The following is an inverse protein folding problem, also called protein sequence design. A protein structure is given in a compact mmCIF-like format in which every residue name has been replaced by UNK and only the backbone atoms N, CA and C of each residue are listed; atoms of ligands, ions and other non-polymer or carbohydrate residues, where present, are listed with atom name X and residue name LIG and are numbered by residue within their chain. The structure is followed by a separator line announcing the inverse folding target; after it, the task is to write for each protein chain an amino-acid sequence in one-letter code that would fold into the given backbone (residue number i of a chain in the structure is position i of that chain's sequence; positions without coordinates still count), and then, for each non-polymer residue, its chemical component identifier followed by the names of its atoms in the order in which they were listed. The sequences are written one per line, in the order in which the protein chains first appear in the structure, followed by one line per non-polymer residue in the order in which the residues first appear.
data_IF_701359337696
#
_entry.id   IF_701359337696
#
_cell.length_a   1.000
_cell.length_b   1.000
_cell.length_c   1.000
_cell.angle_alpha   90.00
_cell.angle_beta   90.00
_cell.angle_gamma   90.00
#
_symmetry.space_group_name_H-M   'P 1'
#
loop_
_entity.id
_entity.type
_entity.pdbx_description
1 polymer ?
#
# COMPACT_ATOMS: atom_id res chain seq x y z
N UNK A 1 22.18 0.77 -16.15
CA UNK A 1 22.09 -0.99 -16.17
C UNK A 1 20.76 -1.13 -17.43
N UNK A 2 21.30 -2.17 -18.12
CA UNK A 2 20.28 -2.47 -19.71
C UNK A 2 19.65 -3.69 -18.94
N UNK A 3 18.06 -3.00 -18.34
CA UNK A 3 17.25 -4.08 -18.10
C UNK A 3 17.44 -5.32 -19.09
N UNK A 4 18.10 -7.13 -19.14
CA UNK A 4 17.97 -7.95 -19.47
C UNK A 4 16.27 -8.19 -19.65
N UNK A 5 15.80 -8.28 -20.78
CA UNK A 5 14.65 -8.06 -21.43
C UNK A 5 13.92 -9.53 -20.64
N UNK A 6 13.46 -9.72 -19.42
CA UNK A 6 13.00 -10.67 -18.96
C UNK A 6 12.13 -11.51 -20.10
N UNK A 7 12.08 -12.92 -20.08
CA UNK A 7 11.64 -13.67 -20.81
C UNK A 7 9.58 -13.65 -20.84
N UNK A 8 8.92 -13.35 -21.89
CA UNK A 8 7.72 -13.15 -22.04
C UNK A 8 7.13 -14.24 -21.62
N UNK A 9 7.19 -15.29 -21.38
CA UNK A 9 7.07 -15.94 -20.09
C UNK A 9 7.37 -16.44 -18.77
N UNK A 10 8.13 -16.00 -18.14
CA UNK A 10 7.96 -15.49 -16.58
C UNK A 10 6.98 -14.65 -15.97
N UNK A 11 6.38 -16.04 -15.07
CA UNK A 11 5.52 -15.37 -13.93
C UNK A 11 5.55 -14.29 -13.22
N UNK A 12 5.03 -13.10 -13.21
CA UNK A 12 5.02 -12.01 -13.12
C UNK A 12 4.03 -11.41 -12.02
N UNK A 13 4.32 -10.17 -11.43
CA UNK A 13 3.51 -9.71 -10.23
C UNK A 13 3.43 -8.16 -10.47
N UNK A 14 1.97 -7.49 -10.70
CA UNK A 14 2.23 -6.04 -11.04
C UNK A 14 1.66 -5.31 -9.68
N UNK A 15 2.50 -3.81 -9.00
CA UNK A 15 1.99 -2.92 -8.33
C UNK A 15 1.97 -2.28 -8.64
N UNK A 16 0.58 -1.83 -8.94
CA UNK A 16 -0.12 -0.61 -9.00
C UNK A 16 -0.62 0.45 -7.93
N UNK A 17 -0.13 1.60 -8.01
CA UNK A 17 -0.55 2.66 -7.20
C UNK A 17 0.50 4.30 -7.34
N UNK A 18 0.49 4.72 -5.77
CA UNK A 18 0.55 6.01 -6.18
C UNK A 18 2.49 6.13 -6.02
N UNK A 19 2.53 7.24 -5.24
CA UNK A 19 4.28 7.52 -5.00
C UNK A 19 4.60 6.64 -3.87
N UNK A 20 3.57 6.31 -2.92
CA UNK A 20 4.20 4.85 -1.91
C UNK A 20 4.50 4.16 -2.82
N UNK A 21 3.97 3.17 -3.74
CA UNK A 21 4.13 2.40 -4.73
C UNK A 21 5.27 2.85 -5.15
N UNK A 22 5.67 3.74 -5.98
CA UNK A 22 7.04 4.18 -6.85
C UNK A 22 8.20 4.17 -5.65
N UNK A 23 8.26 4.78 -4.96
CA UNK A 23 9.43 4.56 -3.84
C UNK A 23 9.36 3.02 -3.28
N UNK A 24 8.79 2.20 -3.90
CA UNK A 24 8.99 0.85 -2.66
C UNK A 24 9.85 -0.14 -3.49
N UNK A 25 10.72 0.48 -4.26
CA UNK A 25 11.77 -0.19 -4.54
C UNK A 25 13.08 0.25 -4.19
N UNK A 26 12.85 0.99 -3.23
CA UNK A 26 14.41 1.30 -2.81
C UNK A 26 14.67 0.41 -1.51
N UNK A 27 15.84 0.12 -1.89
CA UNK A 27 16.76 -0.52 -0.65
C UNK A 27 16.72 0.19 0.68
N UNK A 28 17.30 1.08 0.76
CA UNK A 28 17.31 2.32 1.96
C UNK A 28 15.47 2.43 2.65
N UNK A 29 14.66 2.27 1.95
CA UNK A 29 13.56 2.57 2.73
C UNK A 29 12.66 1.18 3.05
N UNK A 30 13.36 0.52 2.84
CA UNK A 30 13.34 -1.37 3.21
C UNK A 30 11.98 -1.33 2.25
N UNK A 31 11.49 -0.70 1.13
CA UNK A 31 10.76 -1.14 0.06
C UNK A 31 9.84 -2.27 -0.16
N UNK A 32 8.71 -2.04 0.27
CA UNK A 32 8.13 -3.80 -0.39
C UNK A 32 7.73 -4.06 -1.99
N UNK A 33 8.50 -3.30 -2.66
CA UNK A 33 8.68 -4.09 -3.78
C UNK A 33 10.03 -4.49 -3.99
N UNK A 34 10.58 -3.55 -3.46
CA UNK A 34 12.47 -4.45 -3.53
C UNK A 34 12.39 -5.96 -2.92
N UNK A 35 11.53 -5.77 -1.50
CA UNK A 35 11.19 -6.72 -0.77
C UNK A 35 10.88 -7.99 -1.86
N UNK A 36 9.51 -8.05 -2.21
CA UNK A 36 9.03 -8.66 -3.78
C UNK A 36 10.33 -9.02 -4.21
N UNK A 37 11.08 -8.14 -4.97
CA UNK A 37 12.20 -8.87 -5.61
C UNK A 37 13.15 -9.78 -5.04
N UNK A 38 13.69 -9.35 -3.81
CA UNK A 38 14.76 -10.08 -2.92
C UNK A 38 13.61 -11.57 -2.63
N UNK A 39 12.66 -11.47 -2.55
CA UNK A 39 12.09 -13.15 -2.20
C UNK A 39 11.75 -14.22 -2.89
N UNK A 40 11.37 -13.23 -4.11
CA UNK A 40 11.14 -14.02 -5.67
C UNK A 40 12.28 -13.95 -6.44
N UNK A 41 13.55 -13.82 -5.80
CA UNK A 41 14.75 -14.00 -6.93
C UNK A 41 14.82 -14.55 -7.75
N UNK A 42 15.13 -14.68 -8.97
CA UNK A 42 15.59 -15.29 -10.39
C UNK A 42 14.12 -16.65 -10.48
N UNK A 43 13.24 -15.93 -9.53
CA UNK A 43 11.82 -16.83 -10.34
C UNK A 43 10.60 -16.36 -10.51
N UNK A 44 10.09 -15.15 -10.04
CA UNK A 44 9.49 -13.91 -10.34
C UNK A 44 9.51 -12.88 -10.86
N UNK A 45 9.25 -12.08 -11.70
CA UNK A 45 9.28 -10.73 -12.55
C UNK A 45 8.32 -10.16 -11.08
N UNK A 46 8.84 -9.15 -10.50
CA UNK A 46 7.94 -7.68 -9.62
C UNK A 46 7.66 -6.99 -11.10
N UNK A 47 6.57 -5.95 -11.45
CA UNK A 47 7.07 -4.44 -11.83
C UNK A 47 6.02 -3.93 -11.27
N UNK A 48 7.10 -2.85 -10.75
CA UNK A 48 6.48 -1.47 -9.99
C UNK A 48 5.94 -0.60 -11.42
N UNK A 49 4.55 -0.60 -10.96
CA UNK A 49 3.92 0.39 -12.34
C UNK A 49 3.40 1.76 -10.73
N UNK A 50 4.23 2.27 -9.95
CA UNK A 50 3.45 3.43 -9.47
C UNK A 50 3.48 4.88 -9.86
N UNK A 51 2.66 5.31 -9.89
CA UNK A 51 2.56 6.47 -10.35
C UNK A 51 2.18 7.60 -9.81
N UNK A 52 2.67 9.01 -9.76
CA UNK A 52 2.28 10.25 -9.40
C UNK A 52 0.96 10.15 -9.66
N UNK A 53 -0.59 9.95 -8.30
CA UNK A 53 -1.39 10.45 -8.67
C UNK A 53 -1.74 11.76 -9.31
N UNK A 54 -2.49 11.65 -10.43
CA UNK A 54 -2.99 12.74 -10.81
C UNK A 54 -4.95 12.40 -11.15
N UNK A 55 -5.52 13.38 -11.37
CA UNK A 55 -7.12 12.67 -11.90
C UNK A 55 -7.47 12.26 -13.36
N UNK A 56 -6.01 11.30 -13.69
CA UNK A 56 -6.18 10.77 -14.94
C UNK A 56 -5.75 8.98 -14.69
N UNK A 57 -5.72 8.68 -13.35
CA UNK A 57 -5.66 7.15 -12.46
C UNK A 57 -6.33 5.84 -14.01
N UNK A 58 -7.57 6.00 -14.17
CA UNK A 58 -8.10 5.16 -14.75
C UNK A 58 -7.28 5.06 -16.46
N UNK A 59 -6.96 6.29 -16.80
CA UNK A 59 -5.92 6.38 -18.19
C UNK A 59 -4.70 5.71 -18.12
N UNK A 60 -4.17 5.74 -16.98
CA UNK A 60 -2.94 5.03 -16.67
C UNK A 60 -2.83 3.92 -16.27
N UNK A 61 -3.89 3.13 -15.54
CA UNK A 61 -4.54 1.85 -14.92
C UNK A 61 -4.80 0.93 -16.15
N UNK A 62 -5.30 1.46 -17.48
CA UNK A 62 -5.57 0.64 -19.01
C UNK A 62 -3.99 0.67 -19.50
N UNK A 63 -3.30 1.70 -19.49
CA UNK A 63 -1.84 1.66 -20.08
C UNK A 63 -0.95 1.32 -19.45
N UNK A 64 -0.98 1.16 -18.21
CA UNK A 64 0.42 0.30 -17.49
C UNK A 64 -0.02 -0.97 -16.62
N UNK A 65 -1.45 -1.35 -16.84
CA UNK A 65 -1.73 -2.41 -15.92
C UNK A 65 -2.39 -3.47 -17.41
N UNK A 66 -3.23 -2.75 -18.12
CA UNK A 66 -4.35 -3.88 -19.01
C UNK A 66 -3.39 -3.87 -20.40
N UNK A 67 -2.79 -3.11 -20.59
CA UNK A 67 -2.15 -2.40 -21.82
C UNK A 67 -1.29 -3.58 -21.75
N UNK A 68 0.07 -4.09 -20.22
CA UNK A 68 1.03 -4.13 -20.66
C UNK A 68 1.00 -5.48 -20.49
N UNK A 69 -0.14 -5.97 -19.75
CA UNK A 69 -0.23 -7.56 -19.61
C UNK A 69 -0.74 -7.75 -20.67
N UNK A 70 -1.62 -7.65 -22.19
CA UNK A 70 -1.87 -7.84 -23.46
C UNK A 70 -0.64 -7.35 -24.19
N UNK A 71 0.69 -6.76 -23.92
CA UNK A 71 1.72 -6.90 -24.76
C UNK A 71 2.83 -8.18 -24.15
N UNK A 72 2.53 -8.00 -23.09
CA UNK A 72 3.42 -9.32 -22.49
C UNK A 72 3.03 -10.62 -22.69
N UNK A 73 1.50 -10.71 -22.97
CA UNK A 73 0.94 -11.93 -23.39
C UNK A 73 1.15 -12.81 -21.95
N UNK A 74 0.85 -14.08 -22.28
CA UNK A 74 0.81 -15.45 -20.94
C UNK A 74 2.37 -15.58 -20.79
N UNK A 75 2.47 -16.18 -19.40
CA UNK A 75 1.13 -16.14 -18.25
C UNK A 75 0.68 -15.10 -17.79
N UNK A 76 -0.56 -14.79 -16.84
CA UNK A 76 -1.45 -14.52 -16.61
C UNK A 76 -0.77 -13.96 -15.25
N UNK A 77 -0.41 -12.43 -15.12
CA UNK A 77 0.26 -12.31 -13.44
C UNK A 77 -0.52 -13.04 -12.56
N UNK A 78 0.85 -13.85 -11.49
CA UNK A 78 0.01 -14.13 -10.43
C UNK A 78 -0.46 -13.19 -9.16
N UNK A 79 -0.37 -12.24 -8.83
CA UNK A 79 -1.15 -11.14 -8.25
C UNK A 79 -0.81 -9.61 -8.91
N UNK A 80 -1.93 -8.70 -8.50
CA UNK A 80 -1.19 -7.49 -8.64
C UNK A 80 -1.99 -6.80 -7.37
N UNK A 81 -1.12 -6.04 -7.02
CA UNK A 81 -1.64 -4.73 -5.56
C UNK A 81 -2.23 -3.64 -6.11
N UNK A 82 -3.37 -3.30 -5.58
CA UNK A 82 -4.06 -1.99 -5.77
C UNK A 82 -3.95 -0.86 -5.07
N UNK A 83 -2.98 -0.04 -4.52
CA UNK A 83 -2.30 1.08 -3.51
C UNK A 83 -2.40 2.35 -3.55
N UNK A 84 -3.85 2.66 -3.49
CA UNK A 84 -4.36 4.32 -3.57
C UNK A 84 -5.50 5.05 -2.68
N UNK A 85 -5.44 5.97 -3.20
CA UNK A 85 -6.47 7.14 -1.65
C UNK A 85 -5.39 7.97 -1.01
N UNK A 86 -4.06 7.59 -0.77
CA UNK A 86 -2.60 8.05 -0.18
C UNK A 86 -3.12 9.98 -0.34
N UNK A 87 -3.26 10.74 -2.17
CA UNK A 87 -3.19 11.35 -2.78
C UNK A 87 -5.07 11.56 -2.53
N UNK A 88 -5.39 11.02 -3.36
CA UNK A 88 -6.91 11.45 -3.26
C UNK A 88 -8.06 11.72 -2.25
N UNK A 89 -7.37 11.29 -1.19
CA UNK A 89 -8.21 11.86 0.26
C UNK A 89 -7.72 12.77 0.35
N UNK A 90 -6.23 13.83 0.42
CA UNK A 90 -6.00 14.97 0.48
C UNK A 90 -6.66 16.50 0.33
N UNK A 91 -7.09 17.04 1.54
CA UNK A 91 -7.91 18.00 1.21
C UNK A 91 -6.77 18.91 1.20
N UNK A 92 -6.48 19.26 -0.15
CA UNK A 92 -6.10 20.47 -0.52
C UNK A 92 -6.46 21.57 -1.58
N UNK A 93 -6.41 22.93 -1.82
CA UNK A 93 -7.11 23.62 -2.01
C UNK A 93 -7.41 23.16 -3.96
N UNK A 94 -6.27 23.09 -4.59
CA UNK A 94 -5.89 22.73 -5.62
C UNK A 94 -4.85 21.13 -5.32
N UNK A 95 -5.12 20.09 -5.24
CA UNK A 95 -4.88 19.00 -4.92
C UNK A 95 -5.41 18.55 -5.43
N UNK A 96 -5.22 17.10 -5.25
CA UNK A 96 -5.46 15.44 -6.22
C UNK A 96 -6.53 15.15 -5.12
N UNK A 97 -7.24 15.80 -4.55
CA UNK A 97 -7.85 15.08 -4.00
C UNK A 97 -9.04 14.80 -5.53
N UNK A 98 -10.25 13.30 -4.78
CA UNK A 98 -11.12 12.69 -5.72
C UNK A 98 -12.22 12.73 -4.79
N UNK A 99 -13.31 13.07 -5.56
CA UNK A 99 -14.66 12.75 -4.15
C UNK A 99 -14.84 11.01 -3.91
N UNK A 100 -15.42 10.80 -2.93
CA UNK A 100 -15.38 9.62 -2.56
C UNK A 100 -16.29 8.75 -3.34
N UNK A 101 -17.36 8.99 -4.02
CA UNK A 101 -17.80 8.34 -4.77
C UNK A 101 -16.88 8.07 -6.44
N UNK A 102 -16.30 9.00 -6.65
CA UNK A 102 -15.85 8.09 -7.75
C UNK A 102 -14.55 7.31 -7.61
N UNK A 103 -13.65 8.00 -6.53
CA UNK A 103 -12.63 7.12 -6.18
C UNK A 103 -13.10 5.67 -5.85
N UNK A 104 -14.42 5.45 -5.21
CA UNK A 104 -15.25 3.74 -5.24
C UNK A 104 -15.66 3.66 -6.60
N UNK A 105 -16.31 4.43 -7.54
CA UNK A 105 -16.69 3.81 -9.11
C UNK A 105 -14.77 3.36 -9.68
N UNK A 106 -14.03 4.15 -9.54
CA UNK A 106 -12.63 3.97 -10.10
C UNK A 106 -11.65 2.44 -9.67
N UNK A 107 -12.17 2.22 -8.13
CA UNK A 107 -11.43 1.16 -7.67
C UNK A 107 -12.24 -0.22 -7.81
N UNK A 108 -13.69 -0.25 -7.83
CA UNK A 108 -14.17 -1.24 -8.67
C UNK A 108 -14.09 -1.44 -10.12
N UNK A 109 -13.99 -0.50 -10.80
CA UNK A 109 -13.54 -0.36 -12.26
C UNK A 109 -12.32 -1.23 -12.42
N UNK A 110 -11.05 -0.91 -11.61
CA UNK A 110 -9.75 -1.54 -11.78
C UNK A 110 -9.82 -3.02 -11.13
N UNK A 111 -10.80 -3.33 -10.22
CA UNK A 111 -10.94 -4.62 -9.80
C UNK A 111 -11.78 -5.61 -10.83
N UNK A 112 -12.97 -4.88 -11.41
CA UNK A 112 -13.70 -6.02 -12.34
C UNK A 112 -12.95 -6.10 -13.44
N UNK A 113 -11.73 -4.61 -13.96
CA UNK A 113 -11.54 -5.10 -15.22
C UNK A 113 -10.27 -6.09 -15.08
N UNK A 114 -9.85 -6.19 -14.01
CA UNK A 114 -9.19 -7.22 -13.71
C UNK A 114 -9.65 -8.57 -13.62
N UNK A 115 -11.24 -9.09 -13.39
CA UNK A 115 -11.56 -10.49 -13.04
C UNK A 115 -11.91 -10.62 -14.50
N UNK A 116 -12.45 -10.06 -15.29
CA UNK A 116 -12.98 -9.66 -16.28
C UNK A 116 -12.14 -10.09 -17.38
N UNK A 117 -10.79 -9.95 -17.65
CA UNK A 117 -9.98 -9.43 -18.67
C UNK A 117 -9.36 -11.14 -19.19
N UNK A 118 -9.20 -11.44 -20.50
CA UNK A 118 -8.63 -12.83 -20.49
C UNK A 118 -7.34 -12.87 -20.48
N UNK A 119 -6.62 -11.99 -20.16
CA UNK A 119 -5.02 -11.69 -19.90
C UNK A 119 -4.75 -12.10 -18.77
N UNK A 120 -5.96 -12.00 -17.77
CA UNK A 120 -5.34 -11.90 -15.90
C UNK A 120 -6.58 -12.99 -15.30
N UNK A 121 -6.72 -14.06 -16.29
CA UNK A 121 -7.51 -15.27 -15.52
C UNK A 121 -6.65 -16.17 -14.37
N UNK A 122 -7.31 -16.29 -13.25
CA UNK A 122 -7.08 -16.73 -12.06
C UNK A 122 -6.02 -15.97 -11.35
N UNK A 123 -5.45 -14.69 -11.95
CA UNK A 123 -4.79 -13.25 -11.20
C UNK A 123 -5.43 -12.81 -9.67
N UNK A 124 -4.93 -12.85 -8.68
CA UNK A 124 -5.13 -12.49 -7.48
C UNK A 124 -4.69 -10.75 -7.31
N UNK A 125 -5.95 -10.26 -6.49
CA UNK A 125 -6.01 -9.20 -6.31
C UNK A 125 -5.78 -8.61 -5.11
N UNK A 126 -4.91 -7.64 -4.29
CA UNK A 126 -4.65 -7.39 -3.81
C UNK A 126 -5.19 -5.35 -3.36
N UNK A 127 -6.05 -4.92 -2.80
CA UNK A 127 -6.61 -4.24 -2.56
C UNK A 127 -5.85 -3.29 -0.76
N UNK A 128 -5.04 -2.68 -0.69
CA UNK A 128 -4.18 -2.05 0.05
C UNK A 128 -4.93 -0.73 0.45
N UNK A 129 -5.24 -0.49 1.74
CA UNK A 129 -5.88 0.61 2.15
C UNK A 129 -5.31 1.79 2.26
N UNK A 130 -5.31 3.11 2.29
CA UNK A 130 -4.23 4.28 2.15
C UNK A 130 -3.42 4.65 3.72
N UNK A 131 -2.45 5.17 4.08
CA UNK A 131 -2.05 4.86 5.22
C UNK A 131 -2.71 6.05 6.22
N UNK A 132 -2.35 6.53 6.83
CA UNK A 132 -2.80 7.76 7.74
C UNK A 132 -1.91 8.93 7.10
N UNK A 133 -1.94 9.61 7.82
CA UNK A 133 -1.01 11.17 7.82
C UNK A 133 -0.69 11.09 8.89
N UNK A 134 0.65 11.85 9.09
CA UNK A 134 1.33 11.90 10.47
C UNK A 134 1.60 13.13 10.68
N UNK A 135 -0.27 13.93 11.04
CA UNK A 135 -0.05 15.43 11.56
C UNK A 135 0.64 15.70 13.01
N UNK A 136 1.26 16.61 13.18
CA UNK A 136 1.43 16.56 14.23
C UNK A 136 0.86 17.45 15.23
N UNK A 137 0.56 17.07 16.73
CA UNK A 137 0.24 17.25 17.61
C UNK A 137 0.38 19.00 17.70
N UNK A 138 -0.43 19.94 18.07
CA UNK A 138 -0.04 21.32 18.21
C UNK A 138 1.23 21.60 19.46
N UNK A 139 1.87 20.96 19.85
CA UNK A 139 2.46 21.03 21.43
C UNK A 139 2.18 21.54 22.14
N UNK A 140 0.46 21.74 22.39
CA UNK A 140 -0.18 22.20 23.97
C UNK A 140 -0.38 20.64 24.38
N UNK A 141 -0.02 20.92 25.53
CA UNK A 141 -0.52 19.67 26.80
C UNK A 141 -1.48 19.40 26.49
N UNK A 142 -2.56 18.32 26.63
CA UNK A 142 -3.79 18.34 27.10
C UNK A 142 -4.53 18.95 28.30
N UNK A 143 -5.33 19.65 28.08
CA UNK A 143 -5.72 20.60 29.00
C UNK A 143 -6.93 19.00 30.30
N UNK A 144 -5.98 18.49 30.55
CA UNK A 144 -7.36 17.64 30.93
C UNK A 144 -7.49 17.71 32.18
N UNK A 145 -7.41 18.85 33.11
CA UNK A 145 -7.81 19.04 34.00
C UNK A 145 -8.83 19.78 34.01
N UNK A 146 -8.92 20.65 32.98
CA UNK A 146 -9.98 21.74 32.32
C UNK A 146 -10.86 21.06 31.24
N UNK A 147 -11.83 20.32 31.25
CA UNK A 147 -13.02 19.23 30.12
C UNK A 147 -13.11 20.79 29.45
N UNK A 148 -14.03 21.67 30.33
CA UNK A 148 -14.02 22.53 29.07
C UNK A 148 -13.02 23.23 27.98
N UNK A 149 -11.99 23.37 28.42
CA UNK A 149 -10.74 23.82 27.71
C UNK A 149 -10.47 22.68 26.53
N UNK A 150 -10.13 21.84 27.16
CA UNK A 150 -10.16 20.36 26.25
C UNK A 150 -11.34 20.21 25.40
N UNK A 151 -11.89 20.72 25.35
CA UNK A 151 -12.85 20.36 24.49
C UNK A 151 -13.15 21.40 23.10
N UNK A 152 -12.66 22.62 24.21
CA UNK A 152 -12.61 23.89 22.93
C UNK A 152 -11.32 23.79 21.50
N UNK A 153 -10.15 22.95 22.52
CA UNK A 153 -8.72 22.88 21.99
C UNK A 153 -9.42 22.01 20.93
N UNK A 154 -10.06 20.81 21.37
CA UNK A 154 -10.13 19.29 20.41
C UNK A 154 -11.12 20.25 19.20
N UNK A 155 -12.10 20.39 19.43
CA UNK A 155 -13.29 21.31 18.14
C UNK A 155 -11.93 22.18 17.37
N UNK A 156 -11.25 23.19 17.75
CA UNK A 156 -10.68 23.99 17.26
C UNK A 156 -9.62 23.04 16.33
N UNK A 157 -8.82 22.43 16.58
CA UNK A 157 -7.89 20.81 15.82
C UNK A 157 -8.65 20.14 15.07
N UNK A 158 -10.02 20.03 15.54
CA UNK A 158 -10.45 19.35 14.05
C UNK A 158 -11.09 20.35 13.09
N UNK A 159 -11.26 21.24 13.09
CA UNK A 159 -11.52 22.57 12.02
C UNK A 159 -10.21 22.58 11.09
N UNK A 160 -8.98 22.39 11.80
CA UNK A 160 -7.50 22.19 11.11
C UNK A 160 -7.40 21.28 9.65
N UNK A 161 -6.74 21.74 8.88
CA UNK A 161 -6.41 20.88 7.25
C UNK A 161 -5.73 19.66 7.77
N UNK A 162 -5.35 19.76 8.71
CA UNK A 162 -4.49 18.55 9.11
C UNK A 162 -4.92 17.56 9.59
N UNK A 163 -6.42 17.41 10.62
CA UNK A 163 -7.20 16.11 10.54
C UNK A 163 -8.15 16.34 10.01
N UNK A 164 -8.69 17.06 8.98
CA UNK A 164 -9.91 17.14 8.40
C UNK A 164 -9.16 16.16 6.94
N UNK A 165 -7.94 15.97 6.54
CA UNK A 165 -7.20 15.25 6.09
C UNK A 165 -7.11 14.07 6.24
N UNK A 166 -6.63 13.65 7.69
CA UNK A 166 -6.49 12.67 8.34
C UNK A 166 -7.76 11.89 8.69
N UNK A 167 -8.95 12.26 8.73
CA UNK A 167 -10.25 12.01 8.42
C UNK A 167 -10.82 11.48 7.49
N UNK A 168 -10.21 12.28 6.13
CA UNK A 168 -10.73 12.03 4.51
C UNK A 168 -9.69 10.79 4.75
N UNK A 169 -8.88 10.66 4.84
CA UNK A 169 -7.84 9.15 5.16
C UNK A 169 -8.19 8.01 5.34
N UNK A 170 -8.90 8.19 6.38
CA UNK A 170 -9.87 7.23 7.56
C UNK A 170 -10.68 6.73 6.79
N UNK A 171 -11.55 7.75 6.22
CA UNK A 171 -12.64 7.47 4.80
C UNK A 171 -12.73 6.47 4.25
N UNK A 172 -11.72 7.00 3.56
CA UNK A 172 -10.91 6.36 2.24
C UNK A 172 -10.39 5.10 2.28
N UNK A 173 -9.87 4.77 3.67
CA UNK A 173 -9.54 3.32 4.13
C UNK A 173 -10.54 2.75 4.25
N UNK A 174 -11.39 2.88 4.85
CA UNK A 174 -12.66 2.28 5.22
C UNK A 174 -13.46 1.80 4.20
N UNK A 175 -13.30 2.90 3.36
CA UNK A 175 -14.34 2.61 2.16
C UNK A 175 -13.32 1.62 1.14
N UNK A 176 -12.07 1.42 1.28
CA UNK A 176 -11.26 0.26 0.39
C UNK A 176 -11.54 -0.87 1.17
N UNK A 177 -11.73 -1.04 2.67
CA UNK A 177 -12.04 -2.30 3.15
C UNK A 177 -13.04 -2.41 3.09
N UNK A 178 -14.34 -2.03 3.01
CA UNK A 178 -15.63 -1.86 2.32
C UNK A 178 -15.56 -2.68 1.42
N UNK A 179 -14.82 -1.99 0.01
CA UNK A 179 -15.17 -2.94 -1.18
C UNK A 179 -14.40 -3.59 -1.41
N UNK A 180 -13.16 -4.07 -0.65
CA UNK A 180 -12.34 -5.41 -0.15
C UNK A 180 -13.23 -6.60 0.30
N UNK A 181 -13.80 -6.70 1.02
CA UNK A 181 -14.94 -7.18 1.83
C UNK A 181 -16.08 -7.73 0.94
N UNK A 182 -16.76 -7.08 0.39
CA UNK A 182 -18.19 -7.02 -1.09
C UNK A 182 -16.96 -8.28 -1.95
N UNK A 183 -16.32 -8.05 -2.64
CA UNK A 183 -15.26 -8.70 -3.99
C UNK A 183 -14.91 -10.14 -2.88
N UNK A 184 -14.10 -9.86 -1.77
CA UNK A 184 -13.79 -11.31 -0.94
C UNK A 184 -15.16 -12.52 -1.08
N UNK A 185 -16.67 -11.85 -0.75
CA UNK A 185 -17.35 -12.55 -0.08
C UNK A 185 -17.83 -12.93 -2.09
N UNK A 186 -17.08 -12.76 -2.83
CA UNK A 186 -17.93 -13.29 -4.32
C UNK A 186 -16.94 -13.85 -5.09
N UNK A 187 -15.55 -13.76 -4.29
CA UNK A 187 -14.26 -14.51 -5.34
C UNK A 187 -13.40 -14.67 -4.36
N UNK A 188 -12.53 -16.19 -4.49
CA UNK A 188 -11.58 -16.21 -3.93
C UNK A 188 -10.01 -15.32 -4.50
N UNK A 189 -10.35 -14.88 -5.33
CA UNK A 189 -9.30 -13.83 -6.34
C UNK A 189 -9.02 -12.39 -5.65
N UNK A 190 -9.73 -12.04 -5.06
CA UNK A 190 -9.72 -10.65 -4.05
C UNK A 190 -9.18 -10.93 -2.44
N UNK A 191 -8.32 -10.02 -2.37
CA UNK A 191 -8.20 -9.58 -0.55
C UNK A 191 -8.07 -8.29 -0.30
N UNK A 192 -8.12 -8.07 1.04
CA UNK A 192 -7.67 -6.94 1.42
C UNK A 192 -7.04 -7.11 2.47
N UNK A 193 -5.77 -5.65 2.01
CA UNK A 193 -4.85 -5.26 3.50
C UNK A 193 -5.55 -3.86 4.04
N UNK A 194 -6.26 -4.32 4.99
CA UNK A 194 -6.25 -3.02 6.15
C UNK A 194 -5.00 -2.42 6.42
N UNK A 195 -4.20 -1.98 5.79
CA UNK A 195 -2.69 -1.56 6.32
C UNK A 195 -3.21 0.03 7.12
N UNK A 196 -4.24 0.67 7.03
CA UNK A 196 -4.52 1.68 8.09
C UNK A 196 -4.46 1.19 9.48
N UNK A 197 -5.40 0.24 9.71
CA UNK A 197 -5.52 -0.52 11.28
C UNK A 197 -4.21 -1.01 11.50
N UNK A 198 -3.42 -1.75 10.42
CA UNK A 198 -2.31 -2.62 10.69
C UNK A 198 -1.24 -1.74 11.74
N UNK A 199 -0.86 -0.53 10.67
CA UNK A 199 0.19 0.55 10.72
C UNK A 199 -0.51 1.09 12.24
N UNK A 200 -1.28 1.67 12.22
CA UNK A 200 -1.76 2.38 13.64
C UNK A 200 -2.08 1.37 14.72
N UNK A 201 -2.16 0.29 14.95
CA UNK A 201 -2.12 -0.32 15.89
C UNK A 201 -0.37 -0.68 16.57
N UNK A 202 0.04 -0.63 15.33
CA UNK A 202 1.75 -1.12 15.91
C UNK A 202 2.28 0.04 16.61
N UNK A 203 1.85 1.19 16.12
CA UNK A 203 2.39 2.79 16.44
C UNK A 203 2.06 2.64 17.52
N UNK A 204 0.54 2.41 18.05
CA UNK A 204 0.11 2.56 19.39
C UNK A 204 0.55 1.59 20.31
N UNK A 205 0.95 0.51 19.79
CA UNK A 205 1.90 -0.06 20.97
C UNK A 205 2.98 0.05 21.25
N UNK A 206 3.78 0.52 20.47
CA UNK A 206 4.90 1.45 20.23
C UNK A 206 5.15 2.02 21.41
N UNK A 207 4.67 2.90 20.78
CA UNK A 207 4.16 4.48 21.78
C UNK A 207 4.52 4.16 23.51
N UNK A 208 3.47 3.45 23.72
CA UNK A 208 2.93 3.86 25.55
C UNK A 208 3.11 2.36 26.18
N UNK A 209 3.63 1.73 25.42
CA UNK A 209 4.00 0.31 25.87
C UNK A 209 2.15 -0.07 26.49
N UNK A 210 1.24 0.73 25.58
CA UNK A 210 -0.52 0.52 25.51
C UNK A 210 -1.00 -0.44 25.26
N UNK A 211 -1.20 -1.40 26.06
CA UNK A 211 -2.16 -2.49 26.21
C UNK A 211 -3.02 -2.78 24.62
N UNK A 212 -3.38 -3.90 24.23
CA UNK A 212 -4.29 -3.84 22.98
C UNK A 212 -5.74 -3.54 23.25
N UNK A 213 -6.07 -3.32 24.48
CA UNK A 213 -7.34 -2.18 24.45
C UNK A 213 -7.38 -0.95 24.59
N UNK A 214 -6.04 -0.24 24.63
CA UNK A 214 -6.41 1.37 24.11
C UNK A 214 -6.35 1.86 22.83
N UNK A 215 -5.98 1.03 22.02
CA UNK A 215 -5.96 1.25 20.51
C UNK A 215 -7.65 1.84 20.33
N UNK A 216 -9.00 1.18 20.64
CA UNK A 216 -10.42 1.53 20.43
C UNK A 216 -10.75 2.58 20.97
N UNK A 217 -10.19 2.72 22.42
CA UNK A 217 -10.48 3.99 23.61
C UNK A 217 -9.94 5.17 22.20
N UNK A 218 -8.66 5.00 21.96
CA UNK A 218 -8.43 5.91 20.98
C UNK A 218 -8.80 6.39 19.46
N UNK A 219 -9.47 5.45 19.25
CA UNK A 219 -10.41 5.48 17.71
C UNK A 219 -11.71 6.12 17.72
N UNK A 220 -11.98 5.86 18.77
CA UNK A 220 -13.26 6.61 19.83
C UNK A 220 -13.00 8.00 20.00
N UNK A 221 -11.93 7.95 20.70
CA UNK A 221 -11.84 9.97 20.86
C UNK A 221 -11.47 10.28 19.77
N UNK A 222 -11.05 9.84 18.19
CA UNK A 222 -10.00 10.10 17.43
C UNK A 222 -8.59 10.77 17.41
N UNK A 223 -7.89 10.36 18.74
CA UNK A 223 -7.02 10.22 19.58
C UNK A 223 -5.57 9.55 19.02
N UNK A 224 -5.88 8.56 18.10
CA UNK A 224 -5.14 7.85 16.83
C UNK A 224 -3.64 8.71 16.60
N UNK A 225 -2.34 8.07 16.26
CA UNK A 225 -1.66 8.63 15.89
C UNK A 225 -1.84 9.72 14.14
N UNK A 226 -0.86 10.25 14.50
CA UNK A 226 -1.28 11.52 12.94
C UNK A 226 -2.29 12.28 13.24
N UNK A 227 -3.46 12.48 13.92
CA UNK A 227 -4.38 12.71 14.20
C UNK A 227 -4.16 14.52 13.74
N UNK A 228 -3.40 14.98 14.80
CA UNK A 228 -3.22 16.14 14.92
C UNK A 228 -4.11 16.73 16.02
N UNK A 229 -4.64 16.09 16.84
CA UNK A 229 -5.54 16.46 18.01
C UNK A 229 -4.58 16.63 19.02
N UNK A 230 -5.16 17.11 19.75
CA UNK A 230 -4.29 17.70 21.29
C UNK A 230 -4.04 16.17 22.17
N UNK A 231 -3.17 15.77 22.45
CA UNK A 231 -2.59 14.47 22.90
C UNK A 231 -2.59 13.61 22.21
N UNK A 232 -2.53 13.65 20.92
CA UNK A 232 -2.11 12.34 19.78
C UNK A 232 -1.22 12.11 19.47
N UNK A 233 -0.85 11.43 19.80
CA UNK A 233 0.63 11.15 19.36
C UNK A 233 1.54 10.80 18.14
N UNK A 234 2.63 10.84 17.75
CA UNK A 234 2.65 10.86 16.29
C UNK A 234 3.73 9.81 15.66
N UNK A 235 3.50 9.19 14.39
CA UNK A 235 4.01 8.04 14.04
C UNK A 235 5.62 8.24 14.14
N UNK A 236 6.13 9.54 13.42
CA UNK A 236 7.54 9.85 13.62
C UNK A 236 8.16 9.28 12.78
N UNK A 237 9.90 9.63 12.38
CA UNK A 237 10.27 9.69 10.95
C UNK A 237 10.75 7.91 10.45
N UNK A 238 10.92 7.41 11.21
CA UNK A 238 10.83 5.89 11.11
C UNK A 238 9.68 5.28 10.19
N UNK A 239 8.30 6.02 10.29
CA UNK A 239 7.33 5.54 9.59
C UNK A 239 6.75 6.69 9.02
N UNK A 240 7.13 7.93 8.74
CA UNK A 240 6.79 8.71 7.85
C UNK A 240 8.32 9.67 7.66
N UNK A 241 8.79 9.77 6.82
CA UNK A 241 10.00 10.49 6.16
C UNK A 241 9.54 11.92 6.37
N UNK A 242 8.18 12.47 5.48
CA UNK A 242 7.60 13.95 5.74
C UNK A 242 6.15 14.06 6.36
N UNK A 243 5.77 12.54 7.06
CA UNK A 243 4.31 12.68 7.49
C UNK A 243 3.42 11.94 6.75
N UNK A 244 3.93 11.83 5.12
CA UNK A 244 3.11 11.08 3.74
C UNK A 244 3.82 9.97 3.34
N UNK A 245 4.67 10.28 2.80
CA UNK A 245 6.04 9.05 2.65
C UNK A 245 6.59 8.35 3.81
N UNK A 246 6.70 6.76 3.29
CA UNK A 246 6.90 6.07 4.30
C UNK A 246 8.10 5.79 4.57
N UNK A 247 9.00 6.05 5.62
CA UNK A 247 10.58 5.83 6.35
C UNK A 247 10.21 4.40 6.12
N UNK A 248 11.44 3.44 6.53
CA UNK A 248 12.06 2.06 6.66
C UNK A 248 11.25 1.23 7.85
N UNK A 249 10.71 1.95 8.68
CA UNK A 249 9.49 0.77 9.07
C UNK A 249 8.06 1.05 8.78
N UNK A 250 7.62 2.32 8.45
CA UNK A 250 6.68 2.37 7.69
C UNK A 250 6.32 0.81 6.55
N UNK A 251 7.48 0.86 5.80
CA UNK A 251 7.63 0.00 4.13
C UNK A 251 7.55 -1.34 5.31
N UNK A 252 8.16 -1.87 6.54
CA UNK A 252 8.47 -2.62 6.89
C UNK A 252 7.38 -3.41 7.61
N UNK A 253 6.34 -2.84 7.96
CA UNK A 253 5.42 -2.94 8.73
C UNK A 253 4.04 -3.47 7.35
N UNK A 254 4.21 -2.61 6.34
CA UNK A 254 3.36 -3.55 5.16
C UNK A 254 3.67 -4.31 4.39
N UNK A 255 5.64 -4.40 4.15
CA UNK A 255 5.83 -5.88 3.60
C UNK A 255 5.50 -6.91 4.23
N UNK A 256 5.68 -6.90 5.86
CA UNK A 256 5.13 -7.98 6.63
C UNK A 256 3.94 -8.33 6.43
N UNK A 257 2.79 -7.31 7.00
CA UNK A 257 1.60 -7.49 6.64
C UNK A 257 0.88 -7.98 5.03
N UNK A 258 1.30 -7.77 4.24
CA UNK A 258 1.48 -7.76 3.07
C UNK A 258 1.79 -9.51 2.48
N UNK A 259 2.74 -10.37 3.08
CA UNK A 259 3.26 -11.47 2.68
C UNK A 259 2.39 -12.51 3.81
N UNK A 260 2.23 -11.58 5.01
CA UNK A 260 1.34 -12.43 6.23
C UNK A 260 0.02 -12.64 5.10
N UNK A 261 -0.63 -11.78 4.68
CA UNK A 261 -1.91 -11.84 3.98
C UNK A 261 -1.42 -13.03 2.77
N UNK A 262 -1.03 -12.56 1.47
CA UNK A 262 -0.47 -13.10 0.58
C UNK A 262 -0.57 -14.71 0.90
N UNK A 263 0.41 -15.55 1.46
CA UNK A 263 0.92 -16.55 2.14
C UNK A 263 -0.09 -17.13 3.26
N UNK A 264 -0.59 -16.66 3.89
CA UNK A 264 -2.06 -17.13 4.40
C UNK A 264 -3.52 -17.34 3.53
N UNK A 265 -3.20 -16.34 2.44
CA UNK A 265 -4.64 -17.13 1.58
C UNK A 265 -4.46 -17.72 0.29
N UNK A 266 -3.19 -17.34 -0.21
CA UNK A 266 -2.96 -18.09 -1.22
C UNK A 266 -1.31 -18.93 -1.49
N UNK A 267 -1.29 -20.00 -0.16
CA UNK A 267 -0.22 -20.71 -0.09
C UNK A 267 0.77 -21.07 -1.28
N UNK A 268 0.14 -21.06 -2.62
CA UNK A 268 0.32 -21.23 -3.81
C UNK A 268 1.47 -20.36 -3.97
N UNK A 269 1.61 -19.43 -3.94
CA UNK A 269 2.35 -18.46 -3.76
C UNK A 269 3.39 -18.46 -3.50
N UNK A 270 3.85 -18.89 -2.53
CA UNK A 270 5.42 -19.31 -2.02
C UNK A 270 5.88 -19.35 -3.22
N UNK A 271 7.37 -18.89 -2.79
CA UNK A 271 8.37 -18.47 -4.13
C UNK A 271 9.08 -19.91 -4.14
N UNK A 272 8.98 -20.98 -3.18
CA UNK A 272 9.48 -22.54 -3.67
C UNK A 272 8.26 -23.27 -4.65
N UNK A 273 7.40 -22.70 -4.95
CA UNK A 273 6.52 -23.26 -6.10
C UNK A 273 7.14 -22.48 -7.47
N UNK A 274 8.08 -22.20 -7.74
CA UNK A 274 8.19 -21.50 -9.19
C UNK A 274 9.67 -21.64 -9.36
N UNK A 275 9.96 -22.23 -10.61
CA UNK A 275 11.22 -22.67 -10.92
C UNK A 275 12.42 -21.80 -11.00
N UNK A 276 13.36 -21.77 -10.53
CA UNK A 276 14.62 -21.11 -10.47
C UNK A 276 15.22 -20.93 -11.87
N UNK A 277 15.11 -19.73 -12.36
CA UNK A 277 15.24 -19.36 -14.12
C UNK A 277 16.88 -18.87 -13.84
N UNK A 278 17.95 -19.63 -13.71
CA UNK A 278 19.41 -19.04 -13.87
C UNK A 278 19.29 -18.34 -15.17
N UNK A 279 19.96 -16.82 -15.10
CA UNK A 279 20.31 -16.14 -16.44
C UNK A 279 21.12 -17.06 -17.21
N UNK A 280 20.98 -17.33 -18.38
CA UNK A 280 22.27 -17.97 -19.08
C UNK A 280 23.72 -17.02 -19.34
N UNK A 281 23.87 -15.90 -18.67
CA UNK A 281 25.08 -15.11 -18.28
C UNK A 281 26.52 -15.96 -17.88
N UNK A 282 25.96 -16.90 -16.67
CA UNK A 282 26.99 -17.66 -15.87
C UNK A 282 27.65 -18.83 -16.45
N UNK A 283 27.12 -19.26 -17.45
CA UNK A 283 28.04 -20.84 -18.16
C UNK A 283 29.15 -20.14 -18.59
N UNK A 284 30.35 -19.50 -18.07
CA UNK A 284 31.44 -19.46 -18.34
C UNK A 284 32.43 -21.03 -18.45
N UNK A 285 31.67 -21.73 -19.58
CA UNK A 285 32.86 -23.26 -19.69
C UNK A 285 33.96 -22.59 -20.27
N UNK A 286 35.29 -22.42 -19.45
CA UNK A 286 36.27 -22.59 -20.07
C UNK A 286 37.06 -23.80 -21.26
N UNK A 287 37.21 -23.19 -22.03
CA UNK A 287 38.09 -23.79 -23.47
C UNK A 287 39.04 -24.29 -22.87
N UNK A 288 39.10 -25.63 -22.46
CA UNK A 288 39.92 -26.52 -22.41
C UNK A 288 40.97 -26.62 -23.54
N UNK A 289 42.11 -25.62 -24.24
CA UNK A 289 42.49 -25.93 -25.39
C UNK A 289 44.03 -26.98 -25.30
N UNK A 290 43.64 -28.05 -25.29
CA UNK A 290 44.79 -29.32 -25.31
C UNK A 290 45.57 -28.90 -26.30
N UNK A 291 47.05 -28.26 -25.97
CA UNK A 291 48.52 -28.65 -26.93
C UNK A 291 48.90 -29.53 -27.21
#
# INVERSE_FOLDING_TARGET
MTKSQTPKDHPRIYLFGDSLTERACFESDNGFAWKLEEYYEGRVEVVNEGVQTARSLRTSFERYIVKVIEDRGPPAPLFITIFLGANDACLLSNGPYVPLSEFEAHIRHYVDSILDHPGTQGTKIILITPPPIDVPSPGLEPADDLPEVADVMQSLAKLGRGYKTWESKRTFAKKIVQIGKEYEAKTEQVAVLDFWTAITKIACKEMDGTPEGDFDELDLKDRLPGSGLPGAGEFGKEYFTDGLHFGKKGYEVLTRELFALLLAKWPELERQNFPLRVSVQSQYVPKVTMR
#
